data_IF_345195150719
#
_entry.id   IF_345195150719
#
_cell.length_a   1.000
_cell.length_b   1.000
_cell.length_c   1.000
_cell.angle_alpha   90.00
_cell.angle_beta   90.00
_cell.angle_gamma   90.00
#
_symmetry.space_group_name_H-M   'P 1'
#
loop_
_entity.id
_entity.type
_entity.pdbx_description
1 polymer ?
#
# COMPACT_ATOMS: atom_id res chain seq x y z
N UNK A 1 4.43 -10.39 24.35
CA UNK A 1 4.40 -10.67 23.30
C UNK A 1 3.05 -11.59 22.96
N UNK A 2 2.74 -10.73 21.72
CA UNK A 2 1.68 -10.88 21.23
C UNK A 2 1.15 -12.33 20.40
N UNK A 3 0.87 -13.68 20.16
CA UNK A 3 0.98 -14.80 19.75
C UNK A 3 0.34 -14.01 18.29
N UNK A 4 1.44 -14.91 16.71
CA UNK A 4 1.14 -14.32 15.83
C UNK A 4 -0.41 -14.49 14.83
N UNK A 5 -1.19 -15.09 15.44
CA UNK A 5 -2.19 -15.36 14.91
C UNK A 5 -3.32 -14.26 15.06
N UNK A 6 -3.57 -13.75 16.79
CA UNK A 6 -4.37 -12.48 16.65
C UNK A 6 -3.42 -11.14 16.56
N UNK A 7 -2.02 -11.16 16.18
CA UNK A 7 -1.34 -10.44 15.95
C UNK A 7 -2.13 -9.71 14.10
N UNK A 8 -2.19 -10.79 13.49
CA UNK A 8 -2.26 -10.84 12.18
C UNK A 8 -3.51 -10.00 11.04
N UNK A 9 -4.76 -9.96 12.12
CA UNK A 9 -6.10 -8.93 11.73
C UNK A 9 -5.37 -7.79 12.22
N UNK A 10 -4.69 -7.30 13.30
CA UNK A 10 -4.50 -6.45 14.01
C UNK A 10 -3.78 -5.72 12.86
N UNK A 11 -2.19 -6.24 12.37
CA UNK A 11 -1.40 -5.47 11.43
C UNK A 11 -1.81 -5.92 9.79
N UNK A 12 -3.19 -6.21 9.60
CA UNK A 12 -3.84 -6.22 8.00
C UNK A 12 -4.97 -4.76 8.40
N UNK A 13 -5.33 -4.11 9.64
CA UNK A 13 -5.94 -3.15 9.67
C UNK A 13 -5.13 -1.89 9.52
N UNK A 14 -4.08 -1.93 10.42
CA UNK A 14 -2.82 -1.26 10.27
C UNK A 14 -2.17 -0.83 8.84
N UNK A 15 -1.79 -2.16 8.10
CA UNK A 15 -1.15 -1.37 6.57
C UNK A 15 -2.55 -1.05 5.87
N UNK A 16 -3.40 -1.72 5.94
CA UNK A 16 -4.63 -0.94 5.09
C UNK A 16 -4.90 0.14 5.37
N UNK A 17 -5.12 0.95 6.39
CA UNK A 17 -5.16 2.43 7.11
C UNK A 17 -3.60 3.12 6.86
N UNK A 18 -2.55 2.84 6.84
CA UNK A 18 -1.33 3.24 6.46
C UNK A 18 -1.31 3.66 4.92
N UNK A 19 -1.56 2.43 4.21
CA UNK A 19 -0.97 2.73 2.46
C UNK A 19 -2.69 3.29 2.06
N UNK A 20 -3.55 2.98 2.37
CA UNK A 20 -4.55 4.23 1.97
C UNK A 20 -4.69 5.20 2.54
N UNK A 21 -4.22 5.89 3.95
CA UNK A 21 -3.98 7.16 4.01
C UNK A 21 -3.22 7.90 3.34
N UNK A 22 -1.97 7.66 2.74
CA UNK A 22 -0.77 7.47 2.15
C UNK A 22 -1.05 7.71 0.52
N UNK A 23 -1.85 7.08 0.45
CA UNK A 23 -2.57 6.72 -1.00
C UNK A 23 -3.19 8.40 -1.49
N UNK A 24 -4.25 8.09 -0.58
CA UNK A 24 -5.16 10.04 -0.95
C UNK A 24 -4.17 11.12 -0.26
N UNK A 25 -3.30 10.79 0.58
CA UNK A 25 -2.75 12.28 0.89
C UNK A 25 -1.51 12.63 -0.20
N UNK A 26 -0.91 11.74 -0.95
CA UNK A 26 -0.21 11.86 -2.58
C UNK A 26 -1.47 12.10 -3.80
N UNK A 27 -2.32 12.50 -3.63
CA UNK A 27 -3.42 12.65 -4.73
C UNK A 27 -3.81 11.48 -5.49
N UNK A 28 -3.10 10.41 -5.20
CA UNK A 28 -3.06 8.98 -6.62
C UNK A 28 -4.18 8.86 -7.60
N UNK A 29 -5.57 9.07 -6.49
CA UNK A 29 -6.45 9.29 -7.54
C UNK A 29 -7.00 10.17 -8.76
N UNK A 30 -6.14 11.36 -8.76
CA UNK A 30 -6.38 12.09 -9.55
C UNK A 30 -5.96 11.79 -11.27
N UNK A 31 -4.91 10.83 -10.99
CA UNK A 31 -4.61 10.60 -12.59
C UNK A 31 -3.91 9.34 -12.27
N UNK A 32 -3.46 8.71 -13.68
CA UNK A 32 -2.54 7.59 -13.88
C UNK A 32 -1.42 7.76 -13.63
N UNK A 33 -0.66 7.93 -12.61
CA UNK A 33 0.65 8.02 -12.34
C UNK A 33 1.78 7.13 -13.31
N UNK A 34 1.11 5.72 -13.65
CA UNK A 34 1.85 5.03 -14.69
C UNK A 34 0.93 4.69 -15.88
N UNK A 35 2.03 4.42 -17.18
CA UNK A 35 0.62 3.44 -17.70
C UNK A 35 0.24 2.87 -17.69
N UNK A 36 0.42 2.24 -16.76
CA UNK A 36 -0.41 0.33 -16.36
C UNK A 36 -1.74 1.37 -15.72
N UNK A 37 -1.57 1.90 -14.27
CA UNK A 37 -3.06 2.68 -14.10
C UNK A 37 -4.21 3.38 -15.05
N UNK A 38 -3.57 3.99 -15.99
CA UNK A 38 -4.07 3.94 -16.95
C UNK A 38 -5.19 3.50 -18.03
N UNK A 39 -4.27 2.64 -17.80
CA UNK A 39 -5.08 1.30 -18.53
C UNK A 39 -5.78 0.76 -17.91
N UNK A 40 -5.93 0.15 -16.61
CA UNK A 40 -6.99 -0.29 -15.68
C UNK A 40 -7.74 0.91 -15.30
N UNK A 41 -7.60 2.06 -15.08
CA UNK A 41 -8.68 2.87 -14.90
C UNK A 41 -9.96 3.13 -15.91
N UNK A 42 -9.22 2.82 -17.19
CA UNK A 42 -10.42 2.97 -18.37
C UNK A 42 -10.92 1.66 -18.62
N UNK A 43 -10.45 0.72 -18.08
CA UNK A 43 -10.73 -1.13 -18.54
C UNK A 43 -11.94 -0.70 -17.51
N UNK A 44 -11.60 -0.57 -15.93
CA UNK A 44 -12.42 -0.48 -15.11
C UNK A 44 -14.18 0.44 -14.89
N UNK A 45 -13.62 1.47 -16.02
CA UNK A 45 -14.83 2.43 -15.89
C UNK A 45 -15.47 1.72 -17.15
N UNK A 46 -15.03 1.17 -18.40
CA UNK A 46 -16.20 0.39 -19.17
C UNK A 46 -16.77 -1.16 -18.55
N UNK A 47 -15.79 -1.45 -17.84
CA UNK A 47 -16.81 -2.33 -16.94
C UNK A 47 -17.50 -2.18 -16.09
N UNK A 48 -18.35 -0.59 -16.09
CA UNK A 48 -19.00 0.09 -14.81
C UNK A 48 -18.45 0.20 -14.18
N UNK A 49 -16.91 0.63 -13.27
CA UNK A 49 -16.50 1.03 -12.05
C UNK A 49 -16.64 2.25 -12.21
N UNK A 50 -15.79 2.94 -11.18
CA UNK A 50 -15.29 4.15 -11.22
C UNK A 50 -14.15 4.41 -11.78
N UNK A 51 -13.91 5.55 -12.56
CA UNK A 51 -12.05 5.68 -13.16
C UNK A 51 -11.69 6.44 -12.35
N UNK A 52 -11.49 7.10 -11.13
CA UNK A 52 -10.77 7.57 -10.20
C UNK A 52 -10.32 6.51 -9.52
N UNK A 53 -11.29 5.54 -8.95
CA UNK A 53 -11.02 4.46 -7.77
C UNK A 53 -10.46 3.74 -8.97
N UNK A 54 -10.40 3.25 -10.03
CA UNK A 54 -9.58 2.39 -11.23
C UNK A 54 -8.13 2.77 -11.07
N UNK A 55 -8.23 4.21 -11.63
CA UNK A 55 -6.98 4.76 -10.96
C UNK A 55 -5.99 4.61 -10.19
N UNK A 56 -6.89 5.01 -8.83
CA UNK A 56 -6.19 4.37 -7.95
C UNK A 56 -5.32 2.71 -7.66
N UNK A 57 -6.96 1.86 -7.91
CA UNK A 57 -6.35 0.34 -7.97
C UNK A 57 -5.12 0.41 -9.01
N UNK A 58 -4.76 0.88 -10.16
CA UNK A 58 -4.14 0.83 -11.26
C UNK A 58 -2.75 1.29 -10.84
N UNK A 59 -2.91 2.35 -9.88
CA UNK A 59 -1.47 2.99 -9.37
C UNK A 59 -1.11 2.00 -8.09
N UNK A 60 -2.35 1.21 -7.57
CA UNK A 60 -1.32 0.19 -6.43
C UNK A 60 -0.73 -0.65 -7.32
N UNK A 61 -1.73 -1.27 -8.55
CA UNK A 61 -0.72 -2.65 -8.90
C UNK A 61 0.63 -2.17 -9.50
N UNK A 62 0.18 -1.19 -10.90
CA UNK A 62 1.09 -0.52 -11.70
C UNK A 62 2.66 0.02 -11.35
N UNK A 63 2.68 0.80 -9.86
CA UNK A 63 3.38 1.71 -9.15
C UNK A 63 4.22 1.10 -8.29
N UNK A 64 5.54 1.65 -7.43
CA UNK A 64 5.78 1.43 -6.27
C UNK A 64 5.10 2.35 -5.56
N UNK A 65 3.70 1.68 -4.94
CA UNK A 65 2.43 2.75 -4.37
C UNK A 65 2.87 2.41 -2.60
N UNK A 66 2.38 3.14 -2.02
CA UNK A 66 2.00 2.74 -0.61
C UNK A 66 2.73 1.23 -0.15
N UNK A 67 1.64 0.30 -0.68
CA UNK A 67 1.44 -0.63 -0.33
C UNK A 67 2.57 -1.86 -0.59
N UNK A 68 3.05 -1.76 -1.78
CA UNK A 68 4.52 -2.09 -2.22
C UNK A 68 5.70 -2.01 -1.41
N UNK A 69 5.51 -0.90 -1.09
CA UNK A 69 6.26 0.12 0.09
C UNK A 69 6.41 -0.33 1.37
N UNK A 70 4.92 -0.41 1.88
CA UNK A 70 4.80 -1.12 3.34
C UNK A 70 5.53 -2.66 3.17
N UNK A 71 5.19 -3.43 2.29
CA UNK A 71 5.39 -5.33 2.05
C UNK A 71 6.74 -5.00 2.17
N UNK A 72 7.39 -4.41 0.92
CA UNK A 72 8.82 -4.61 0.94
C UNK A 72 9.96 -4.00 2.44
N UNK A 73 9.07 -3.03 3.11
CA UNK A 73 9.67 -2.46 4.57
C UNK A 73 8.93 -4.18 5.38
N UNK A 74 8.01 -4.48 5.32
CA UNK A 74 7.74 -5.41 6.42
C UNK A 74 8.62 -6.32 6.72
N UNK A 75 8.83 -7.53 4.96
CA UNK A 75 9.92 -8.32 4.63
C UNK A 75 11.21 -8.15 5.44
N UNK A 76 12.20 -6.96 4.68
CA UNK A 76 12.95 -6.41 5.07
C UNK A 76 13.40 -6.51 6.26
N UNK A 77 12.39 -5.53 6.82
CA UNK A 77 12.26 -5.89 8.62
C UNK A 77 12.12 -7.59 9.46
N UNK A 78 11.44 -8.20 8.57
CA UNK A 78 11.52 -9.89 9.52
C UNK A 78 13.13 -10.15 8.77
N UNK A 79 13.55 -10.16 8.06
CA UNK A 79 14.78 -10.96 7.55
C UNK A 79 16.12 -10.33 8.12
N UNK A 80 16.22 -9.14 8.35
CA UNK A 80 16.82 -8.37 9.09
C UNK A 80 16.94 -6.90 10.22
N UNK A 81 15.90 -6.70 10.76
CA UNK A 81 15.57 -6.23 10.93
C UNK A 81 15.44 -4.50 10.97
N UNK A 82 16.00 -3.83 11.60
CA UNK A 82 15.79 -2.21 11.14
C UNK A 82 16.89 -2.08 9.81
N UNK A 83 17.85 -2.59 9.41
CA UNK A 83 18.55 -2.70 9.01
C UNK A 83 17.97 -2.97 7.54
N UNK A 84 17.35 -4.06 7.55
CA UNK A 84 16.64 -4.47 6.14
C UNK A 84 15.27 -3.64 5.88
N UNK A 85 14.92 -3.06 6.61
CA UNK A 85 13.60 -1.86 6.88
C UNK A 85 14.11 -0.92 5.80
N UNK A 86 15.55 -0.26 6.20
CA UNK A 86 15.94 0.78 5.94
C UNK A 86 16.88 0.61 4.59
N UNK A 87 16.99 -0.35 3.79
CA UNK A 87 17.33 -0.77 2.34
C UNK A 87 16.36 -0.92 2.14
N UNK A 88 14.87 -1.35 2.44
CA UNK A 88 14.02 -1.41 1.65
C UNK A 88 13.47 -0.02 1.12
N UNK A 89 13.86 1.14 2.49
CA UNK A 89 13.64 2.56 1.72
C UNK A 89 14.21 2.59 0.44
N UNK A 90 15.20 2.74 0.35
CA UNK A 90 16.46 2.69 -0.65
C UNK A 90 16.17 2.13 -1.78
N UNK A 91 15.57 0.54 -1.71
CA UNK A 91 14.94 0.08 -3.13
C UNK A 91 13.78 0.47 -3.80
N UNK A 92 12.71 0.69 -2.48
CA UNK A 92 11.53 1.42 -3.21
C UNK A 92 12.07 2.85 -3.86
N UNK A 93 12.75 3.72 -3.56
CA UNK A 93 13.14 5.03 -3.70
C UNK A 93 13.66 5.04 -5.01
N UNK A 94 14.76 4.02 -5.30
CA UNK A 94 14.89 3.31 -6.48
C UNK A 94 14.07 3.00 -7.70
N UNK A 95 13.53 2.21 -7.39
CA UNK A 95 12.51 1.68 -8.09
C UNK A 95 11.24 2.57 -8.44
N UNK A 96 10.80 3.59 -7.49
CA UNK A 96 9.93 4.44 -7.80
C UNK A 96 10.57 5.50 -9.13
N UNK A 97 11.81 5.54 -9.21
CA UNK A 97 12.44 6.44 -10.03
C UNK A 97 12.44 5.41 -11.56
N UNK A 98 12.95 4.50 -11.32
CA UNK A 98 12.60 3.49 -12.66
C UNK A 98 11.27 3.22 -12.99
N UNK A 99 9.62 3.22 -12.39
CA UNK A 99 8.16 3.31 -12.72
C UNK A 99 8.25 4.82 -13.41
N UNK A 100 8.94 5.71 -13.36
CA UNK A 100 9.23 6.90 -13.91
C UNK A 100 7.69 7.80 -12.72
N UNK A 101 7.41 7.06 -11.48
CA UNK A 101 6.41 8.01 -10.52
C UNK A 101 7.14 8.89 -9.73
N UNK A 102 6.11 10.46 -10.69
CA UNK A 102 6.64 11.40 -9.89
C UNK A 102 5.92 11.34 -8.11
N UNK A 103 4.98 10.66 -7.94
CA UNK A 103 4.82 10.14 -6.18
C UNK A 103 5.82 9.71 -5.20
N UNK A 104 6.31 9.89 -4.28
CA UNK A 104 6.50 9.48 -3.42
C UNK A 104 6.14 8.49 -2.09
N UNK A 105 4.62 8.34 -2.70
CA UNK A 105 3.76 7.38 -1.93
C UNK A 105 4.44 5.73 -2.05
N UNK A 106 4.94 5.45 -2.18
CA UNK A 106 5.64 4.53 -1.98
C UNK A 106 7.12 4.27 -0.91
N UNK A 107 8.07 5.33 -1.14
CA UNK A 107 8.90 5.48 -0.13
C UNK A 107 8.56 6.11 0.99
N UNK A 108 7.12 6.94 1.05
CA UNK A 108 6.29 6.77 2.08
C UNK A 108 5.58 6.03 2.95
N UNK A 109 5.16 5.47 2.23
CA UNK A 109 4.87 4.26 2.92
C UNK A 109 6.03 2.87 3.20
N UNK A 110 7.09 2.71 3.02
CA UNK A 110 8.37 1.94 3.59
C UNK A 110 8.70 3.29 4.44
N UNK A 111 8.56 4.22 4.35
CA UNK A 111 9.41 4.89 6.04
C UNK A 111 8.36 5.01 6.96
N UNK A 112 7.09 4.84 6.87
CA UNK A 112 6.30 5.13 8.15
C UNK A 112 5.62 3.41 8.60
N UNK A 113 6.12 2.46 7.11
CA UNK A 113 5.78 1.00 7.68
C UNK A 113 6.97 0.38 8.42
N UNK A 114 7.93 1.31 8.32
CA UNK A 114 9.51 0.95 8.97
C UNK A 114 9.80 1.74 10.33
N UNK A 115 8.91 2.99 10.77
CA UNK A 115 8.77 3.15 12.04
C UNK A 115 7.61 2.42 12.97
N UNK A 116 6.01 1.79 12.16
CA UNK A 116 5.55 1.47 12.69
C UNK A 116 5.75 0.36 12.95
N UNK A 117 6.53 -0.66 12.51
CA UNK A 117 6.58 -1.90 12.55
C UNK A 117 7.89 -2.06 13.60
N UNK A 118 8.81 -0.82 13.35
CA UNK A 118 10.23 -1.09 14.67
C UNK A 118 9.30 -0.51 15.82
N UNK A 119 8.48 -0.07 15.70
CA UNK A 119 7.48 0.70 17.53
C UNK A 119 7.22 -0.56 17.71
N UNK A 120 5.92 -0.99 17.02
CA UNK A 120 5.54 -2.25 17.93
C UNK A 120 5.87 -3.69 17.68
N UNK A 121 6.69 -3.79 16.96
CA UNK A 121 8.02 -4.79 17.39
C UNK A 121 8.67 -4.52 19.10
N UNK A 122 9.52 -3.71 18.78
CA UNK A 122 10.11 -3.04 20.22
C UNK A 122 9.43 -2.91 21.19
N UNK A 123 7.96 -2.42 21.50
CA UNK A 123 7.33 -1.67 22.44
C UNK A 123 5.92 -2.51 22.83
N UNK A 124 5.48 -3.26 22.04
CA UNK A 124 4.36 -4.01 22.26
C UNK A 124 4.77 -5.50 21.54
N UNK A 125 5.55 -5.97 21.46
CA UNK A 125 6.13 -7.20 21.06
C UNK A 125 5.38 -7.73 19.81
N UNK A 126 4.74 -6.92 19.12
CA UNK A 126 4.36 -7.88 17.65
C UNK A 126 5.50 -8.53 17.20
N UNK A 127 5.19 -9.82 16.36
CA UNK A 127 5.79 -10.48 15.41
C UNK A 127 6.12 -9.86 14.14
N UNK A 128 7.03 -9.55 13.59
CA UNK A 128 6.99 -8.90 12.08
C UNK A 128 6.86 -9.46 10.81
N UNK A 129 6.18 -10.91 11.03
CA UNK A 129 5.93 -11.67 10.03
C UNK A 129 4.17 -11.35 9.74
N UNK A 130 4.05 -10.92 11.34
CA UNK A 130 2.33 -10.34 10.93
C UNK A 130 1.89 -9.73 10.06
N UNK A 131 2.92 -8.58 9.88
CA UNK A 131 2.78 -7.14 9.24
C UNK A 131 2.78 -7.91 7.63
N UNK A 132 3.90 -9.15 7.30
CA UNK A 132 4.12 -8.97 5.66
C UNK A 132 2.47 -9.47 5.81
N UNK A 133 1.96 -10.72 6.71
CA UNK A 133 0.82 -11.55 6.42
C UNK A 133 -0.12 -10.79 6.12
N UNK A 134 -0.64 -9.46 7.42
CA UNK A 134 -1.11 -8.46 7.34
C UNK A 134 -1.50 -7.33 5.66
N UNK A 135 -0.77 -7.61 5.61
CA UNK A 135 -0.36 -5.89 4.45
C UNK A 135 -0.53 -7.13 2.89
N UNK A 136 -0.28 -8.31 2.87
CA UNK A 136 -0.90 -9.36 1.90
C UNK A 136 -2.51 -9.07 1.97
N UNK A 137 -3.14 -9.24 3.14
CA UNK A 137 -4.25 -9.80 3.41
C UNK A 137 -5.04 -8.31 2.84
N UNK A 138 -4.32 -7.29 3.13
CA UNK A 138 -5.22 -5.96 3.41
C UNK A 138 -5.17 -5.28 1.87
N UNK A 139 -3.69 -6.03 0.79
CA UNK A 139 -3.80 -5.56 -0.25
C UNK A 139 -5.31 -6.68 -1.25
N UNK A 140 -5.39 -8.05 -0.66
CA UNK A 140 -6.60 -8.46 -0.93
C UNK A 140 -7.64 -7.59 -1.00
N UNK A 141 -7.96 -7.95 -0.26
CA UNK A 141 -9.12 -6.93 0.42
C UNK A 141 -9.58 -5.47 -0.28
N UNK A 142 -8.42 -4.43 -0.58
CA UNK A 142 -9.07 -3.73 -0.93
C UNK A 142 -8.79 -3.87 -2.95
N UNK A 143 -8.25 -4.92 -3.50
CA UNK A 143 -7.80 -5.30 -5.18
C UNK A 143 -8.56 -6.44 -5.28
N UNK A 144 -8.26 -7.24 -4.68
CA UNK A 144 -8.77 -8.85 -4.91
C UNK A 144 -9.74 -9.54 -4.60
N UNK A 145 -11.08 -8.54 -3.93
CA UNK A 145 -12.68 -8.99 -4.07
C UNK A 145 -13.19 -8.47 -5.21
N UNK A 146 -13.52 -7.62 -5.77
CA UNK A 146 -13.88 -6.97 -6.72
C UNK A 146 -13.29 -5.55 -6.96
N UNK A 147 -12.66 -6.01 -8.26
CA UNK A 147 -11.67 -4.09 -8.35
C UNK A 147 -13.21 -3.12 -9.29
N UNK A 148 -14.45 -3.88 -9.17
CA UNK A 148 -14.99 -3.37 -10.07
C UNK A 148 -15.58 -2.36 -8.45
N UNK A 149 -16.78 -3.04 -7.74
CA UNK A 149 -17.05 -2.27 -6.36
C UNK A 149 -16.10 -1.96 -5.53
N UNK A 150 -14.93 -2.42 -5.62
CA UNK A 150 -13.46 -1.51 -4.97
C UNK A 150 -13.77 -0.07 -5.46
N UNK A 151 -13.33 -0.29 -6.98
CA UNK A 151 -12.87 1.17 -7.39
C UNK A 151 -14.56 2.32 -7.57
N UNK A 152 -15.53 2.01 -7.52
CA UNK A 152 -16.43 2.63 -6.93
C UNK A 152 -16.68 3.00 -5.51
N UNK A 153 -16.17 1.89 -4.34
CA UNK A 153 -16.10 2.75 -2.95
C UNK A 153 -15.13 3.96 -3.48
N UNK A 154 -13.50 3.34 -3.71
CA UNK A 154 -12.69 4.14 -3.35
C UNK A 154 -12.85 5.81 -3.93
N UNK A 155 -13.76 5.83 -5.25
CA UNK A 155 -14.21 6.75 -6.32
C UNK A 155 -15.31 7.58 -5.17
N UNK A 156 -16.02 7.25 -4.60
CA UNK A 156 -16.82 7.27 -3.76
C UNK A 156 -16.11 8.33 -2.39
N UNK A 157 -14.94 7.39 -2.08
CA UNK A 157 -14.10 8.01 -0.59
C UNK A 157 -13.51 9.27 -0.96
N UNK A 158 -12.77 9.39 -2.27
CA UNK A 158 -12.15 10.47 -3.00
C UNK A 158 -12.87 11.38 -2.93
N UNK A 159 -14.08 11.76 -3.62
CA UNK A 159 -14.77 12.53 -3.96
C UNK A 159 -15.36 13.26 -2.35
N UNK A 160 -15.38 12.71 -1.32
CA UNK A 160 -15.78 13.00 -0.12
C UNK A 160 -13.86 14.25 0.39
N UNK A 161 -12.87 13.63 0.02
CA UNK A 161 -11.70 14.32 0.64
C UNK A 161 -11.06 15.42 -0.33
N UNK A 162 -11.07 15.24 -1.78
CA UNK A 162 -11.00 16.22 -2.42
C UNK A 162 -11.93 17.64 -2.98
#
# INVERSE_FOLDING_TARGET
MIDVIPAIPIAAVICLLLFTALDFLWKLPKQGGVSGADVIGKDLEKSGGDRNGGWMIGNIISSPDASAGTLLAACGYYVWGIWGALISIVLVYIGARICADKGFAGTSGAVCATLIIWTLTSFAGFPPESFIAGCVIAIFLVEGISAKYASRLLGKLWRKVS
#
